data_IF_381294506556
#
_entry.id   IF_381294506556
#
_cell.length_a   1.000
_cell.length_b   1.000
_cell.length_c   1.000
_cell.angle_alpha   90.00
_cell.angle_beta   90.00
_cell.angle_gamma   90.00
#
_symmetry.space_group_name_H-M   'P 1'
#
loop_
_entity.id
_entity.type
_entity.pdbx_description
1 polymer ?
#
# COMPACT_ATOMS: atom_id res chain seq x y z
N UNK A 1 4.25 -10.24 -12.35
CA UNK A 1 5.43 -9.59 -11.48
C UNK A 1 5.00 -9.25 -10.22
N UNK A 2 4.06 -9.55 -9.25
CA UNK A 2 3.89 -8.77 -8.28
C UNK A 2 4.29 -10.58 -6.83
N UNK A 3 4.09 -11.60 -7.85
CA UNK A 3 4.62 -12.51 -6.84
C UNK A 3 6.23 -12.74 -7.15
N UNK A 4 6.81 -12.36 -6.95
CA UNK A 4 8.55 -12.70 -6.63
C UNK A 4 8.83 -11.79 -5.51
N UNK A 5 9.19 -13.37 -4.96
CA UNK A 5 10.23 -13.53 -3.68
C UNK A 5 10.50 -12.39 -3.46
N UNK A 6 11.49 -11.52 -4.11
CA UNK A 6 12.64 -10.35 -3.72
C UNK A 6 11.73 -9.27 -3.26
N UNK A 7 10.24 -8.90 -3.66
CA UNK A 7 9.46 -8.00 -2.95
C UNK A 7 8.98 -7.92 -1.80
N UNK A 8 8.61 -9.47 -1.80
CA UNK A 8 8.14 -10.11 -0.57
C UNK A 8 9.08 -9.86 0.76
N UNK A 9 10.72 -10.44 0.22
CA UNK A 9 11.83 -10.41 0.94
C UNK A 9 11.91 -8.78 1.13
N UNK A 10 11.87 -7.75 0.41
CA UNK A 10 12.23 -6.55 0.76
C UNK A 10 11.47 -5.26 1.46
N UNK A 11 9.95 -6.13 1.54
CA UNK A 11 8.66 -5.76 2.23
C UNK A 11 8.91 -6.16 3.68
N UNK A 12 9.67 -7.29 4.07
CA UNK A 12 9.67 -7.67 4.83
C UNK A 12 11.19 -7.06 6.59
N UNK A 13 12.21 -6.96 5.12
CA UNK A 13 13.45 -6.04 5.40
C UNK A 13 13.00 -5.03 6.22
N UNK A 14 11.98 -3.98 5.39
CA UNK A 14 11.69 -3.21 5.40
C UNK A 14 11.13 -3.39 6.82
N UNK A 15 9.85 -3.72 7.06
CA UNK A 15 8.79 -4.06 8.52
C UNK A 15 10.08 -4.31 9.04
N UNK A 16 10.92 -5.28 9.12
CA UNK A 16 11.89 -6.00 10.68
C UNK A 16 12.61 -5.02 10.89
N UNK A 17 13.26 -4.24 9.91
CA UNK A 17 14.83 -3.43 10.37
C UNK A 17 14.70 -1.94 10.19
N UNK A 18 13.67 -1.47 9.99
CA UNK A 18 13.17 -0.18 9.86
C UNK A 18 11.89 -0.13 10.74
N UNK A 19 10.76 -0.52 10.48
CA UNK A 19 9.42 -0.03 11.29
C UNK A 19 9.30 -0.81 12.28
N UNK A 20 10.07 -1.99 12.57
CA UNK A 20 9.67 -2.37 14.13
C UNK A 20 10.62 -1.89 14.61
N UNK A 21 11.73 -1.66 14.12
CA UNK A 21 13.24 -1.25 15.08
C UNK A 21 13.49 -0.96 16.10
N UNK A 22 12.13 0.38 16.08
CA UNK A 22 12.39 1.77 17.23
C UNK A 22 10.79 2.06 17.11
N UNK A 23 10.23 2.55 18.59
CA UNK A 23 9.06 3.45 18.54
C UNK A 23 9.29 4.75 17.80
N UNK A 24 9.07 4.70 16.80
CA UNK A 24 8.72 6.39 16.40
C UNK A 24 8.27 7.18 17.04
N UNK A 25 8.11 8.40 17.23
CA UNK A 25 7.31 9.45 17.85
C UNK A 25 6.77 10.50 17.43
N UNK A 26 7.63 11.02 15.97
CA UNK A 26 7.10 11.98 14.95
C UNK A 26 7.87 11.61 13.76
N UNK A 27 6.76 12.51 12.82
CA UNK A 27 7.08 12.18 11.27
C UNK A 27 8.67 12.66 11.06
N UNK A 28 9.54 13.88 11.58
CA UNK A 28 10.45 14.09 11.78
C UNK A 28 11.20 13.22 12.05
N UNK A 29 11.30 12.07 12.98
CA UNK A 29 12.15 11.19 13.34
C UNK A 29 12.34 10.07 11.78
N UNK A 30 11.48 9.90 11.25
CA UNK A 30 10.89 9.24 10.22
C UNK A 30 11.71 9.90 9.02
N UNK A 31 11.52 10.64 8.97
CA UNK A 31 12.45 11.39 7.88
C UNK A 31 14.19 11.51 8.06
N UNK A 32 14.39 11.61 9.11
CA UNK A 32 15.86 11.83 9.79
C UNK A 32 16.66 10.21 9.66
N UNK A 33 15.42 9.04 9.84
CA UNK A 33 15.90 7.45 10.08
C UNK A 33 15.84 6.92 8.55
N UNK A 34 15.08 7.55 7.68
CA UNK A 34 14.53 6.42 6.54
C UNK A 34 15.91 6.84 5.16
N UNK A 35 16.69 7.72 5.38
CA UNK A 35 17.62 8.24 4.42
C UNK A 35 18.83 7.19 4.71
N UNK A 36 19.20 7.08 5.90
CA UNK A 36 20.23 5.87 6.48
C UNK A 36 19.80 4.60 6.53
N UNK A 37 18.60 4.38 6.63
CA UNK A 37 17.94 2.96 6.27
C UNK A 37 18.46 2.89 4.37
N UNK A 38 17.57 3.65 3.93
CA UNK A 38 17.63 3.64 2.60
C UNK A 38 19.13 3.48 1.95
N UNK A 39 19.90 4.27 2.40
CA UNK A 39 20.89 3.98 2.09
C UNK A 39 21.77 2.78 2.91
N UNK A 40 21.92 2.50 3.17
CA UNK A 40 22.31 0.76 4.46
C UNK A 40 21.82 -0.65 3.29
N UNK A 41 20.16 -0.22 3.15
CA UNK A 41 19.36 -1.00 2.17
C UNK A 41 20.26 -1.35 0.33
N UNK A 42 20.53 0.19 -0.27
CA UNK A 42 21.41 -0.02 -1.18
C UNK A 42 22.49 -0.08 -1.54
N UNK A 43 23.29 -0.30 -0.64
CA UNK A 43 24.90 -0.46 -0.17
C UNK A 43 24.55 -2.16 -0.59
N UNK A 44 23.60 -3.26 0.48
CA UNK A 44 23.67 -4.65 0.96
C UNK A 44 23.26 -5.02 -0.36
N UNK A 45 21.95 -4.29 -0.88
CA UNK A 45 21.64 -4.94 -2.38
C UNK A 45 22.46 -4.50 -3.50
N UNK A 46 23.83 -3.58 -3.39
CA UNK A 46 24.71 -2.96 -4.57
C UNK A 46 23.56 -2.65 -5.30
N UNK A 47 22.06 -1.77 -5.07
CA UNK A 47 21.36 -1.29 -6.01
C UNK A 47 21.86 -0.05 -6.71
N UNK A 48 22.03 0.53 -7.48
CA UNK A 48 22.09 1.70 -8.41
C UNK A 48 20.88 1.93 -8.61
N UNK A 49 20.27 3.45 -8.15
CA UNK A 49 18.90 3.85 -8.39
C UNK A 49 19.19 4.41 -10.01
N UNK A 50 18.18 4.16 -10.82
CA UNK A 50 18.71 4.73 -12.59
C UNK A 50 18.62 6.13 -12.37
N UNK A 51 19.35 6.73 -13.70
CA UNK A 51 19.31 8.18 -13.40
C UNK A 51 18.35 9.02 -13.65
N UNK A 52 18.02 9.23 -12.84
CA UNK A 52 16.98 10.58 -12.68
C UNK A 52 16.73 11.63 -13.79
N UNK A 53 16.93 11.63 -14.78
CA UNK A 53 16.57 13.06 -15.25
C UNK A 53 16.08 14.21 -14.57
N UNK A 54 15.63 14.94 -15.10
CA UNK A 54 15.58 16.18 -14.51
C UNK A 54 14.01 15.74 -13.51
N UNK A 55 13.89 16.28 -12.38
CA UNK A 55 12.48 15.36 -12.01
C UNK A 55 11.58 17.02 -11.94
N UNK A 56 10.58 16.49 -12.86
CA UNK A 56 9.18 17.25 -12.82
C UNK A 56 8.76 17.42 -11.42
N UNK A 57 9.28 18.82 -11.29
CA UNK A 57 8.17 19.33 -9.93
C UNK A 57 6.73 18.99 -9.85
N UNK A 58 6.14 17.89 -9.69
CA UNK A 58 4.76 18.00 -9.34
C UNK A 58 4.24 18.00 -7.99
N UNK A 59 3.58 18.54 -7.68
CA UNK A 59 2.98 18.15 -6.16
C UNK A 59 2.99 16.65 -5.81
N UNK A 60 3.56 16.63 -3.98
CA UNK A 60 3.41 15.70 -3.82
C UNK A 60 1.70 15.38 -3.64
N UNK A 61 0.75 13.70 -4.00
CA UNK A 61 -0.31 13.58 -3.93
C UNK A 61 0.20 12.14 -2.89
N UNK A 62 -0.84 12.20 -1.55
CA UNK A 62 -0.70 11.35 -0.70
C UNK A 62 -1.28 10.08 -1.33
N UNK A 63 -1.01 9.01 -2.40
CA UNK A 63 -1.69 7.98 -2.01
C UNK A 63 -1.23 6.55 -1.59
N UNK A 64 -1.98 5.65 -1.08
CA UNK A 64 -1.91 4.44 -0.77
C UNK A 64 -1.90 3.65 -1.84
N UNK A 65 -0.93 2.34 -2.10
CA UNK A 65 -1.58 1.60 -2.97
C UNK A 65 -1.50 0.02 -2.27
N UNK A 66 -2.70 -0.75 -3.05
CA UNK A 66 -3.28 -1.61 -2.47
C UNK A 66 -3.12 -3.03 -3.46
N UNK A 67 -2.41 -4.01 -3.78
CA UNK A 67 -2.68 -5.39 -4.43
C UNK A 67 -3.30 -5.99 -3.94
N UNK A 68 -4.51 -7.01 -4.29
CA UNK A 68 -5.08 -7.23 -3.63
C UNK A 68 -6.15 -8.48 -4.14
N UNK A 69 -6.11 -9.84 -4.21
CA UNK A 69 -6.96 -10.74 -4.31
C UNK A 69 -8.43 -10.42 -3.71
N UNK A 70 -9.37 -10.18 -5.38
CA UNK A 70 -10.71 -10.59 -5.16
C UNK A 70 -11.28 -12.08 -4.55
N UNK A 71 -11.32 -12.00 -3.60
CA UNK A 71 -12.11 -13.32 -2.52
C UNK A 71 -13.31 -13.73 -2.96
N UNK A 72 -14.12 -14.60 -2.49
CA UNK A 72 -15.68 -14.63 -2.62
C UNK A 72 -16.00 -15.13 -1.24
N UNK A 73 -16.94 -14.32 -1.10
CA UNK A 73 -17.47 -14.71 0.60
C UNK A 73 -18.28 -15.82 0.58
N UNK A 74 -18.12 -16.66 1.19
CA UNK A 74 -18.58 -18.23 1.73
C UNK A 74 -20.47 -18.42 1.77
N UNK A 75 -20.46 -16.85 2.32
CA UNK A 75 -21.96 -16.61 3.10
C UNK A 75 -22.94 -15.98 1.97
N UNK A 76 -22.62 -14.84 1.73
CA UNK A 76 -23.45 -14.44 0.31
C UNK A 76 -22.64 -14.73 -0.83
N UNK A 77 -22.13 -15.17 -0.96
CA UNK A 77 -21.59 -15.36 -2.41
C UNK A 77 -21.04 -14.09 -3.17
N UNK A 78 -20.97 -13.17 -2.63
CA UNK A 78 -20.39 -11.60 -3.33
C UNK A 78 -18.64 -11.61 -3.15
N UNK A 79 -18.29 -11.15 -4.30
CA UNK A 79 -16.73 -11.06 -4.45
C UNK A 79 -15.96 -9.98 -4.01
N UNK A 80 -15.23 -9.49 -3.20
CA UNK A 80 -14.45 -8.49 -2.81
C UNK A 80 -12.78 -8.56 -2.57
N UNK A 81 -12.38 -7.41 -1.93
CA UNK A 81 -11.06 -7.48 -1.40
C UNK A 81 -11.37 -7.09 -0.08
N UNK A 82 -9.92 -7.12 0.42
CA UNK A 82 -9.81 -6.09 1.83
C UNK A 82 -8.93 -5.65 1.83
N UNK A 83 -9.20 -4.53 2.79
CA UNK A 83 -8.54 -3.09 2.61
C UNK A 83 -8.61 -2.30 4.39
N UNK A 84 -7.73 -2.83 4.90
CA UNK A 84 -7.72 -2.21 6.42
C UNK A 84 -8.55 -2.83 7.15
N UNK A 85 -9.50 -3.87 6.82
CA UNK A 85 -10.56 -4.76 7.78
C UNK A 85 -11.38 -4.55 7.41
N UNK A 86 -11.92 -3.73 6.21
CA UNK A 86 -12.90 -3.38 5.52
C UNK A 86 -13.03 -4.39 4.00
N UNK A 87 -14.28 -4.88 4.35
CA UNK A 87 -14.60 -5.96 2.80
C UNK A 87 -15.13 -4.58 1.73
N UNK A 88 -14.78 -4.92 0.83
CA UNK A 88 -15.17 -3.74 -0.21
C UNK A 88 -15.73 -4.80 -1.44
N UNK A 89 -16.89 -4.94 -2.02
CA UNK A 89 -17.54 -5.79 -2.67
C UNK A 89 -17.24 -5.06 -4.26
N UNK A 90 -17.04 -6.41 -4.92
CA UNK A 90 -16.57 -5.96 -6.45
C UNK A 90 -18.12 -6.69 -6.93
N UNK A 91 -17.65 -6.78 -8.51
CA UNK A 91 -18.51 -7.77 -9.37
C UNK A 91 -17.59 -9.10 -8.91
N UNK A 92 -18.87 -10.45 -9.58
CA UNK A 92 -18.18 -11.66 -9.36
C UNK A 92 -17.50 -11.90 -10.82
N UNK A 93 -17.62 -11.55 -11.83
CA UNK A 93 -16.82 -11.52 -12.77
C UNK A 93 -14.98 -11.69 -12.10
N UNK A 94 -14.69 -11.06 -11.77
CA UNK A 94 -13.47 -10.88 -11.17
C UNK A 94 -12.77 -11.35 -9.99
N UNK A 95 -14.07 -12.50 -9.44
CA UNK A 95 -13.43 -13.54 -8.51
C UNK A 95 -11.68 -14.25 -8.48
N UNK A 96 -11.00 -14.54 -8.23
CA UNK A 96 -9.79 -15.03 -8.25
C UNK A 96 -8.50 -14.24 -8.66
N UNK A 97 -8.53 -13.05 -9.39
CA UNK A 97 -8.32 -11.71 -10.29
C UNK A 97 -7.19 -11.10 -9.23
N UNK A 98 -6.69 -10.34 -9.21
CA UNK A 98 -5.67 -9.51 -8.71
C UNK A 98 -6.45 -8.34 -9.54
N UNK A 99 -6.57 -7.09 -8.54
CA UNK A 99 -6.84 -5.54 -8.62
C UNK A 99 -5.77 -4.95 -8.10
N UNK A 100 -5.65 -3.91 -8.60
CA UNK A 100 -4.67 -2.48 -7.79
C UNK A 100 -6.00 -1.31 -6.71
N UNK A 101 -5.81 -1.21 -6.05
CA UNK A 101 -6.65 -0.07 -4.93
C UNK A 101 -5.75 0.96 -4.69
N UNK A 102 -6.38 2.09 -5.26
CA UNK A 102 -5.67 3.13 -5.11
C UNK A 102 -6.33 4.52 -4.45
N UNK A 103 -5.51 4.37 -3.34
CA UNK A 103 -6.57 5.57 -1.90
C UNK A 103 -5.74 6.97 -2.04
N UNK A 104 -6.75 7.98 -2.36
CA UNK A 104 -6.07 9.20 -2.14
C UNK A 104 -6.38 9.76 -1.27
N UNK A 105 -5.46 10.30 -0.39
CA UNK A 105 -5.81 10.56 1.06
C UNK A 105 -6.29 12.12 1.35
N UNK A 106 -5.82 12.48 -0.01
CA UNK A 106 -6.55 14.37 0.02
C UNK A 106 -8.09 14.26 -0.17
N UNK A 107 -8.84 13.52 -1.09
CA UNK A 107 -9.92 12.82 -1.59
C UNK A 107 -10.76 12.18 -0.79
N UNK A 108 -10.21 10.99 0.35
CA UNK A 108 -10.78 10.12 0.77
C UNK A 108 -11.27 8.98 0.00
N UNK A 109 -10.61 9.06 -1.12
CA UNK A 109 -10.98 8.49 -2.72
C UNK A 109 -10.37 6.85 -2.72
N UNK A 110 -10.95 5.66 -2.59
CA UNK A 110 -10.58 4.60 -2.98
C UNK A 110 -10.90 3.82 -4.54
N UNK A 111 -10.07 4.03 -5.50
CA UNK A 111 -9.98 3.63 -6.91
C UNK A 111 -9.62 1.71 -7.20
N UNK A 112 -10.54 0.90 -7.11
CA UNK A 112 -10.22 0.04 -7.72
C UNK A 112 -10.17 -0.37 -9.03
N UNK A 113 -8.92 -0.69 -9.63
CA UNK A 113 -8.85 -1.05 -10.88
C UNK A 113 -8.09 -2.22 -11.45
N UNK A 114 -8.44 -3.00 -12.31
CA UNK A 114 -8.33 -4.07 -12.75
C UNK A 114 -7.26 -3.47 -13.91
N UNK A 115 -6.01 -4.66 -14.11
CA UNK A 115 -5.32 -4.45 -15.89
C UNK A 115 -5.80 -5.73 -16.30
N UNK A 116 -5.68 -5.67 -17.88
CA UNK A 116 -6.00 -6.64 -18.64
C UNK A 116 -5.18 -5.49 -19.79
N UNK A 117 -4.35 -6.39 -20.78
CA UNK A 117 -3.93 -6.11 -21.71
C UNK A 117 -3.13 -4.39 -21.85
N UNK A 118 -2.67 -4.40 -20.76
CA UNK A 118 -2.10 -3.38 -20.67
C UNK A 118 -2.97 -1.76 -20.45
N UNK A 119 -4.61 -2.32 -20.64
CA UNK A 119 -5.60 -1.64 -20.11
C UNK A 119 -5.85 -0.96 -18.66
N UNK A 120 -6.02 -0.28 -17.72
CA UNK A 120 -6.48 0.32 -16.93
C UNK A 120 -7.94 0.44 -16.98
N UNK A 121 -8.76 -0.78 -15.94
CA UNK A 121 -10.27 -0.63 -16.15
C UNK A 121 -10.47 -0.50 -14.86
N UNK A 122 -11.46 0.77 -14.39
CA UNK A 122 -12.09 0.74 -12.82
C UNK A 122 -12.92 0.15 -12.87
N UNK A 123 -12.95 -0.74 -12.03
CA UNK A 123 -13.64 -1.96 -11.40
C UNK A 123 -14.76 -1.43 -10.30
N UNK A 124 -14.79 -0.49 -9.92
CA UNK A 124 -15.02 0.63 -8.74
C UNK A 124 -14.58 2.18 -8.04
N UNK A 125 -15.50 2.85 -7.75
CA UNK A 125 -15.20 3.56 -7.43
C UNK A 125 -15.93 4.33 -5.60
N UNK A 126 -15.23 4.84 -4.69
CA UNK A 126 -16.05 4.70 -3.54
C UNK A 126 -15.63 6.05 -2.40
N UNK A 127 -15.83 6.47 -1.63
CA UNK A 127 -15.60 7.27 -0.65
C UNK A 127 -14.83 6.00 0.69
N UNK A 128 -13.77 6.08 0.73
CA UNK A 128 -12.90 5.50 1.93
C UNK A 128 -12.11 6.17 2.94
N UNK A 129 -12.12 5.97 4.05
CA UNK A 129 -11.88 6.50 4.97
C UNK A 129 -11.37 5.65 6.48
N UNK A 130 -10.57 6.24 6.76
CA UNK A 130 -9.52 5.15 7.73
C UNK A 130 -10.93 4.99 8.90
N UNK A 131 -11.21 3.59 8.91
CA UNK A 131 -11.66 3.24 10.25
C UNK A 131 -11.09 3.62 11.32
N UNK A 132 -11.90 4.19 12.27
CA UNK A 132 -11.31 4.27 14.00
C UNK A 132 -11.35 3.56 14.26
N UNK A 133 -12.01 1.99 14.20
CA UNK A 133 -11.95 0.85 15.01
C UNK A 133 -10.42 0.13 14.69
N UNK A 134 -10.13 0.62 13.71
CA UNK A 134 -8.39 -0.24 13.06
C UNK A 134 -7.61 0.42 13.65
N UNK A 135 -7.82 1.82 14.75
CA UNK A 135 -6.68 2.35 15.65
C UNK A 135 -6.53 1.37 16.77
N UNK A 136 -7.68 0.62 17.32
CA UNK A 136 -7.58 -0.38 18.56
C UNK A 136 -7.14 -1.30 18.61
N UNK A 137 -6.06 -2.16 17.38
CA UNK A 137 -6.01 -3.52 17.33
C UNK A 137 -4.70 -3.62 16.60
N UNK A 138 -3.92 -2.92 16.37
CA UNK A 138 -2.19 -3.12 16.00
C UNK A 138 -1.29 -2.33 16.58
N UNK A 139 -0.11 -2.55 17.16
CA UNK A 139 0.11 -2.57 17.96
C UNK A 139 0.84 -0.52 17.39
N UNK A 140 1.24 0.24 18.63
CA UNK A 140 1.57 1.38 18.94
C UNK A 140 1.85 2.48 17.11
N UNK A 141 0.60 2.50 16.77
CA UNK A 141 0.77 3.84 15.80
C UNK A 141 0.01 5.05 16.83
N UNK A 142 0.49 5.41 17.81
CA UNK A 142 0.37 6.66 18.74
C UNK A 142 1.24 7.56 17.99
N UNK A 143 0.31 8.56 17.01
CA UNK A 143 0.66 10.02 17.08
C UNK A 143 -0.17 10.73 18.27
N UNK A 144 0.41 10.85 19.09
CA UNK A 144 -0.56 11.76 19.80
C UNK A 144 -0.38 13.36 19.26
N UNK A 145 -1.07 13.64 18.75
CA UNK A 145 -0.92 15.41 18.63
C UNK A 145 -1.13 16.01 19.79
#
# INVERSE_FOLDING_TARGET
PWNQASIEGSNSIFSRKFWHRERYTSVEMIDQRLPLFNKSYQQYHGYEPPVRGTRRKTPFVPMVYFIRKVYQDEQSKQAYIEILKEKITLPKSYIGMFVLAQWNLNRDTLTVIYESDQQAIIVKELNFKLNPKTRELGGSLSFVT
#
